data_IF_991013805534
#
_entry.id   IF_991013805534
#
_cell.length_a   1.000
_cell.length_b   1.000
_cell.length_c   1.000
_cell.angle_alpha   90.00
_cell.angle_beta   90.00
_cell.angle_gamma   90.00
#
_symmetry.space_group_name_H-M   'P 1'
#
loop_
_entity.id
_entity.type
_entity.pdbx_description
1 polymer ?
#
# COMPACT_ATOMS: atom_id res chain seq x y z
N UNK A 1 -6.35 6.60 -15.51
CA UNK A 1 -5.20 6.93 -14.07
C UNK A 1 -4.45 5.61 -14.74
N UNK A 2 -3.06 5.86 -14.20
CA UNK A 2 -1.85 5.43 -15.06
C UNK A 2 -0.92 4.29 -14.32
N UNK A 3 -1.28 3.82 -13.14
CA UNK A 3 -1.14 2.64 -12.49
C UNK A 3 -1.43 1.68 -13.04
N UNK A 4 -0.67 0.37 -13.73
CA UNK A 4 -1.19 -0.39 -13.82
C UNK A 4 0.04 -1.99 -13.05
N UNK A 5 -1.31 -2.49 -13.96
CA UNK A 5 -0.42 -4.57 -13.13
C UNK A 5 0.78 -4.69 -14.01
N UNK A 6 2.37 -4.54 -13.66
CA UNK A 6 3.67 -4.99 -14.08
C UNK A 6 3.75 -5.99 -14.50
N UNK A 7 3.19 -6.52 -16.10
CA UNK A 7 3.28 -7.75 -16.29
C UNK A 7 4.58 -8.94 -16.38
N UNK A 8 5.50 -8.50 -15.84
CA UNK A 8 6.83 -8.93 -15.71
C UNK A 8 7.35 -9.25 -14.00
N UNK A 9 6.59 -9.03 -13.14
CA UNK A 9 6.47 -9.45 -11.63
C UNK A 9 5.55 -10.59 -11.51
N UNK A 10 5.71 -11.73 -10.52
CA UNK A 10 4.26 -12.29 -9.83
C UNK A 10 3.42 -11.58 -8.80
N UNK A 11 3.61 -9.87 -8.74
CA UNK A 11 3.35 -9.36 -7.78
C UNK A 11 1.27 -9.36 -8.30
N UNK A 12 1.13 -8.92 -9.41
CA UNK A 12 0.20 -8.49 -9.54
C UNK A 12 -0.79 -8.85 -10.74
N UNK A 13 -1.85 -9.99 -10.70
CA UNK A 13 -2.64 -10.62 -11.38
C UNK A 13 -4.08 -9.56 -11.01
N UNK A 14 -3.97 -8.84 -10.07
CA UNK A 14 -5.22 -7.59 -9.89
C UNK A 14 -4.35 -6.59 -9.28
N UNK A 15 -4.63 -5.16 -9.26
CA UNK A 15 -4.40 -4.50 -8.34
C UNK A 15 -5.82 -2.94 -8.51
N UNK A 16 -5.67 -2.45 -6.98
CA UNK A 16 -6.72 -1.70 -6.52
C UNK A 16 -5.97 0.11 -5.75
N UNK A 17 -7.40 0.99 -5.76
CA UNK A 17 -6.71 1.73 -4.91
C UNK A 17 -6.64 1.21 -3.29
N UNK A 18 -5.64 1.89 -2.57
CA UNK A 18 -5.49 1.74 -0.88
C UNK A 18 -6.38 2.87 -0.47
N UNK A 19 -5.53 3.68 -0.41
CA UNK A 19 -5.71 5.43 0.40
C UNK A 19 -6.19 6.20 -0.94
N UNK A 20 -6.90 7.42 -0.03
CA UNK A 20 -7.18 8.40 -0.90
C UNK A 20 -5.41 8.74 -1.36
N UNK A 21 -5.13 9.39 -2.63
CA UNK A 21 -3.75 10.06 -2.67
C UNK A 21 -3.92 11.19 -2.39
N UNK A 22 -2.11 11.50 -1.84
CA UNK A 22 -2.20 13.01 -0.91
C UNK A 22 -0.90 13.78 -1.76
N UNK A 23 -1.25 15.10 -1.45
CA UNK A 23 -0.51 15.88 -2.23
C UNK A 23 0.94 16.03 -1.26
N UNK A 24 2.36 15.82 -1.89
CA UNK A 24 3.27 15.50 -1.60
C UNK A 24 4.46 16.51 -2.19
N UNK A 25 4.63 17.23 -0.87
CA UNK A 25 6.32 17.67 -1.49
C UNK A 25 7.36 17.55 -1.49
N UNK A 26 8.37 17.75 -2.32
CA UNK A 26 9.60 16.77 -2.11
C UNK A 26 10.83 17.78 -3.39
N UNK A 27 12.00 17.45 -3.28
CA UNK A 27 12.66 18.01 -3.89
C UNK A 27 12.39 18.15 -5.22
N UNK A 28 11.81 17.57 -6.04
CA UNK A 28 11.58 17.48 -7.95
C UNK A 28 10.28 18.44 -7.98
N UNK A 29 9.72 19.23 -6.78
CA UNK A 29 7.99 19.90 -6.39
C UNK A 29 7.15 18.32 -5.98
N UNK A 30 7.68 17.68 -5.81
CA UNK A 30 6.81 16.99 -5.26
C UNK A 30 5.82 15.86 -6.20
N UNK A 31 4.90 15.57 -5.63
CA UNK A 31 3.55 14.80 -6.31
C UNK A 31 2.37 14.44 -5.38
N UNK A 32 1.45 13.74 -6.43
CA UNK A 32 0.16 12.69 -5.55
C UNK A 32 1.18 11.49 -5.10
N UNK A 33 1.11 11.50 -3.72
CA UNK A 33 1.28 10.09 -3.38
C UNK A 33 0.32 9.12 -3.40
N UNK A 34 0.47 7.89 -4.23
CA UNK A 34 -0.78 6.88 -4.07
C UNK A 34 -0.41 5.42 -3.31
N UNK A 35 -1.36 5.48 -2.52
CA UNK A 35 -1.11 4.07 -2.01
C UNK A 35 -1.96 2.99 -3.02
N UNK A 36 -1.59 1.64 -3.08
CA UNK A 36 -2.06 0.65 -4.26
C UNK A 36 -1.79 -0.56 -3.69
N UNK A 37 -3.01 -1.33 -3.90
CA UNK A 37 -2.53 -3.12 -3.20
C UNK A 37 -2.29 -3.80 -4.68
N UNK A 38 -1.23 -5.04 -4.50
CA UNK A 38 -0.83 -5.86 -5.45
C UNK A 38 -1.53 -6.95 -4.89
N UNK A 39 -2.72 -7.95 -5.87
CA UNK A 39 -2.65 -8.92 -5.29
C UNK A 39 -1.78 -10.35 -6.22
N UNK A 40 -0.93 -10.96 -5.75
CA UNK A 40 -0.45 -11.80 -6.16
C UNK A 40 -1.26 -13.41 -6.08
N UNK A 41 -1.51 -14.40 -7.16
CA UNK A 41 -1.87 -15.50 -6.67
C UNK A 41 -2.01 -16.63 -5.92
N UNK A 42 -2.49 -16.38 -4.96
CA UNK A 42 -2.32 -17.78 -3.96
C UNK A 42 -3.66 -18.44 -3.53
N UNK A 43 -3.69 -19.63 -3.36
CA UNK A 43 -5.13 -19.78 -3.35
C UNK A 43 -6.47 -19.48 -3.87
N UNK A 44 -7.45 -18.85 -2.89
CA UNK A 44 -8.70 -18.39 -3.50
C UNK A 44 -8.57 -16.94 -3.07
N UNK A 45 -7.89 -16.47 -2.21
CA UNK A 45 -8.10 -14.86 -1.25
C UNK A 45 -6.78 -14.67 -2.24
N UNK A 46 -5.64 -15.15 -2.44
CA UNK A 46 -4.00 -14.08 -2.75
C UNK A 46 -3.59 -13.60 -1.77
N UNK A 47 -2.49 -12.83 -2.05
CA UNK A 47 -1.48 -12.34 -1.28
C UNK A 47 -1.68 -10.65 -1.41
N UNK A 48 -2.18 -10.27 -0.35
CA UNK A 48 -2.43 -8.52 -0.80
C UNK A 48 -1.17 -7.97 -0.52
N UNK A 49 -0.61 -7.08 -1.17
CA UNK A 49 0.53 -6.42 -0.68
C UNK A 49 -0.10 -4.75 -0.77
N UNK A 50 0.66 -3.69 -0.13
CA UNK A 50 0.18 -1.97 -0.30
C UNK A 50 1.76 -1.97 -0.85
N UNK A 51 1.55 -1.39 -1.69
CA UNK A 51 2.55 -0.20 -2.59
C UNK A 51 2.50 1.08 -2.90
N UNK A 52 3.26 1.70 -3.77
CA UNK A 52 3.17 3.38 -3.23
C UNK A 52 3.72 3.17 -4.82
N UNK A 53 2.72 4.17 -5.36
CA UNK A 53 3.01 5.44 -6.80
C UNK A 53 3.63 6.82 -6.52
N UNK A 54 4.51 7.59 -6.77
CA UNK A 54 4.37 9.18 -6.52
C UNK A 54 3.83 9.23 -8.45
N UNK A 55 2.77 10.42 -8.18
CA UNK A 55 2.13 10.51 -9.57
C UNK A 55 2.13 12.41 -9.37
N UNK A 56 2.13 12.57 -11.22
CA UNK A 56 2.55 13.65 -11.31
C UNK A 56 1.44 14.83 -10.58
N UNK A 57 1.81 16.13 -10.48
CA UNK A 57 1.36 16.75 -9.13
C UNK A 57 0.12 17.79 -10.46
N UNK A 58 0.49 17.81 -11.67
CA UNK A 58 -0.42 18.23 -12.64
C UNK A 58 -1.02 17.83 -13.47
N UNK A 59 -0.79 16.64 -13.80
CA UNK A 59 -1.05 15.54 -14.83
C UNK A 59 -1.06 14.71 -14.03
N UNK A 60 -1.98 13.62 -13.00
CA UNK A 60 -1.75 12.72 -11.70
C UNK A 60 -2.21 11.28 -12.85
N UNK A 61 -2.41 11.31 -14.45
CA UNK A 61 -2.35 10.23 -15.12
C UNK A 61 -1.07 9.70 -14.68
N UNK A 62 0.22 10.61 -14.56
CA UNK A 62 1.33 9.72 -14.81
C UNK A 62 2.46 9.43 -13.72
N UNK A 63 2.78 8.25 -13.85
CA UNK A 63 3.67 7.80 -12.82
C UNK A 63 5.18 8.66 -12.68
N UNK A 64 5.50 9.32 -11.76
CA UNK A 64 6.83 9.89 -12.19
C UNK A 64 7.99 8.94 -11.25
N UNK A 65 7.23 8.23 -10.18
CA UNK A 65 8.49 6.94 -9.51
C UNK A 65 7.11 6.27 -8.89
N UNK A 66 7.63 5.03 -8.71
CA UNK A 66 6.82 3.91 -8.24
C UNK A 66 8.56 2.59 -7.29
N UNK A 67 7.82 1.70 -6.15
CA UNK A 67 8.15 1.25 -5.88
C UNK A 67 7.98 -0.24 -6.06
N UNK A 68 8.69 -1.51 -6.95
CA UNK A 68 8.41 -2.50 -6.99
C UNK A 68 8.53 -3.38 -5.57
N UNK A 69 9.06 -3.06 -4.23
CA UNK A 69 9.04 -3.52 -3.02
C UNK A 69 7.90 -3.26 -2.50
N UNK A 70 7.33 -4.20 -1.87
CA UNK A 70 5.77 -4.31 -1.08
C UNK A 70 6.41 -3.16 0.46
N UNK A 71 5.61 -1.98 0.06
CA UNK A 71 5.50 -1.16 1.44
C UNK A 71 5.07 -1.93 2.65
N UNK A 72 4.17 -2.18 2.64
CA UNK A 72 3.65 -3.23 3.72
C UNK A 72 2.77 -4.36 3.06
N UNK A 73 3.44 -5.28 4.14
CA UNK A 73 2.98 -6.84 4.19
C UNK A 73 1.89 -6.86 5.49
N UNK A 74 1.24 -8.25 5.40
CA UNK A 74 1.11 -8.79 6.18
C UNK A 74 1.88 -9.26 6.93
N UNK A 75 1.61 -8.82 8.94
CA UNK A 75 2.48 -9.53 9.58
C UNK A 75 1.70 -10.38 10.54
N UNK A 76 2.09 -11.64 10.50
CA UNK A 76 1.29 -12.55 11.58
C UNK A 76 1.61 -12.44 13.00
N UNK A 77 2.31 -11.59 13.38
CA UNK A 77 2.70 -11.24 14.92
C UNK A 77 1.31 -10.72 15.53
N UNK A 78 1.41 -9.36 14.72
CA UNK A 78 -0.13 -8.93 14.98
C UNK A 78 -1.40 -9.57 15.32
N UNK A 79 -1.63 -10.78 14.39
CA UNK A 79 -2.72 -11.23 14.60
C UNK A 79 -2.68 -12.96 15.54
N UNK A 80 -1.51 -12.73 16.11
CA UNK A 80 -1.57 -14.07 16.96
C UNK A 80 -2.09 -14.08 18.22
N UNK A 81 -2.40 -13.25 18.69
CA UNK A 81 -3.63 -13.79 19.70
C UNK A 81 -5.05 -13.76 19.27
N UNK A 82 -4.89 -13.51 18.41
CA UNK A 82 -6.60 -13.21 17.39
C UNK A 82 -6.57 -15.36 16.33
N UNK A 83 -5.33 -16.03 16.59
CA UNK A 83 -4.88 -17.09 15.20
C UNK A 83 -5.98 -18.05 15.30
N UNK A 84 -7.08 -18.30 16.50
CA UNK A 84 -8.06 -19.75 16.23
C UNK A 84 -9.48 -19.05 15.22
N UNK A 85 -9.34 -17.27 15.66
CA UNK A 85 -9.95 -16.67 14.65
C UNK A 85 -9.94 -16.32 13.41
N UNK A 86 -8.72 -16.75 12.77
CA UNK A 86 -8.11 -16.45 11.46
C UNK A 86 -8.59 -17.24 10.30
N UNK A 87 -8.97 -16.93 9.44
CA UNK A 87 -9.04 -17.41 8.06
C UNK A 87 -8.35 -17.37 6.72
N UNK A 88 -7.63 -16.05 7.19
CA UNK A 88 -6.54 -15.69 6.53
C UNK A 88 -5.69 -15.32 6.86
N UNK A 89 -4.40 -15.05 6.38
CA UNK A 89 -3.12 -14.98 7.31
C UNK A 89 -2.19 -13.56 6.50
N UNK A 90 -2.29 -13.79 4.98
CA UNK A 90 -1.69 -13.38 4.01
C UNK A 90 -2.12 -11.91 3.31
N UNK A 91 -3.10 -11.08 4.19
CA UNK A 91 -3.94 -9.64 3.57
C UNK A 91 -3.10 -8.77 4.40
N UNK A 92 -3.04 -7.83 3.84
CA UNK A 92 -3.23 -6.54 4.16
C UNK A 92 -3.71 -4.98 3.16
N UNK A 93 -4.40 -4.64 3.91
CA UNK A 93 -5.16 -3.47 2.82
C UNK A 93 -5.63 -2.27 3.61
N UNK A 94 -4.57 -1.00 2.92
CA UNK A 94 -4.40 0.12 3.56
C UNK A 94 -5.46 0.49 2.99
N UNK A 95 -6.66 1.71 3.95
CA UNK A 95 -7.54 2.60 3.47
C UNK A 95 -7.70 3.87 3.89
N UNK A 96 -6.38 4.03 4.55
CA UNK A 96 -6.48 5.62 5.10
C UNK A 96 -4.95 5.71 5.32
N UNK A 97 -4.77 7.24 5.39
CA UNK A 97 -3.39 7.75 5.00
C UNK A 97 -3.41 9.29 6.15
N UNK A 98 -3.19 9.73 6.69
CA UNK A 98 -2.55 11.10 7.19
C UNK A 98 -1.52 11.85 7.48
N UNK A 99 -0.81 12.73 7.49
CA UNK A 99 0.32 13.45 7.86
C UNK A 99 0.42 13.76 9.28
N UNK A 100 1.41 12.63 9.47
CA UNK A 100 1.63 13.55 10.94
C UNK A 100 3.02 13.84 11.42
N UNK A 101 3.58 15.05 10.58
CA UNK A 101 5.18 15.60 10.47
C UNK A 101 6.01 14.81 10.02
N UNK A 102 6.55 14.00 10.60
CA UNK A 102 7.88 13.00 10.59
C UNK A 102 7.74 12.03 9.48
N UNK A 103 6.28 11.31 9.69
CA UNK A 103 6.05 10.13 9.07
C UNK A 103 4.41 10.57 8.81
N UNK A 104 3.93 9.71 7.90
CA UNK A 104 2.55 9.48 7.30
C UNK A 104 2.08 8.10 8.80
N UNK A 105 0.42 8.37 9.07
CA UNK A 105 -0.28 7.40 9.65
C UNK A 105 -0.85 6.56 8.72
N UNK A 106 -0.94 5.62 8.81
CA UNK A 106 -1.28 4.73 7.89
C UNK A 106 -2.49 3.50 8.39
N UNK A 107 -3.86 3.37 7.90
CA UNK A 107 -4.70 2.71 9.01
C UNK A 107 -5.25 1.92 7.32
N UNK A 108 -4.94 0.51 8.24
CA UNK A 108 -5.10 -0.81 6.80
C UNK A 108 -5.93 -1.80 7.45
N UNK A 109 -6.45 -3.03 7.26
CA UNK A 109 -7.39 -3.97 7.17
C UNK A 109 -5.82 -5.44 7.79
N UNK A 110 -6.54 -6.25 8.34
CA UNK A 110 -5.08 -7.01 8.61
C UNK A 110 -5.54 -8.29 8.66
N UNK A 111 -5.14 -8.90 7.50
CA UNK A 111 -6.16 -10.74 8.05
C UNK A 111 -7.38 -10.59 7.80
N UNK A 112 -8.23 -9.50 7.13
CA UNK A 112 -9.58 -9.12 7.38
C UNK A 112 -10.25 -9.43 8.83
N UNK A 113 -9.23 -9.45 9.38
CA UNK A 113 -9.83 -9.92 11.25
C UNK A 113 -10.37 -8.16 12.21
N UNK A 114 -8.54 -7.67 11.92
CA UNK A 114 -8.23 -6.22 12.50
C UNK A 114 -8.12 -5.31 11.56
N UNK A 115 -8.39 -3.81 12.81
CA UNK A 115 -7.35 -2.76 11.80
C UNK A 115 -6.08 -3.39 12.43
N UNK A 116 -5.39 -2.35 11.52
CA UNK A 116 -3.76 -1.84 11.93
C UNK A 116 -3.56 -0.49 11.72
N UNK A 117 -2.62 0.30 12.41
CA UNK A 117 -1.89 1.50 12.19
C UNK A 117 -0.64 0.97 12.42
N UNK A 118 -0.02 2.27 10.65
CA UNK A 118 1.61 1.95 10.77
C UNK A 118 1.93 3.37 10.64
N UNK A 119 3.03 3.23 11.16
CA UNK A 119 3.76 4.93 11.23
C UNK A 119 4.67 4.60 10.25
N UNK A 120 4.49 5.02 8.82
CA UNK A 120 5.54 5.06 7.68
C UNK A 120 6.55 6.07 7.93
N UNK A 121 7.36 6.17 8.11
CA UNK A 121 8.84 7.30 8.25
C UNK A 121 8.74 7.79 6.58
N UNK A 122 8.63 8.98 6.03
CA UNK A 122 8.74 9.86 5.18
C UNK A 122 9.92 9.94 4.06
N UNK A 123 10.86 9.22 4.45
CA UNK A 123 11.99 8.83 4.01
C UNK A 123 12.18 7.15 2.87
N UNK A 124 10.64 6.41 3.18
CA UNK A 124 10.56 5.78 2.44
C UNK A 124 9.85 5.74 0.91
N UNK A 125 9.84 7.14 0.46
CA UNK A 125 8.99 8.04 -0.61
C UNK A 125 9.69 8.68 -1.32
N UNK A 126 11.11 8.72 -0.67
CA UNK A 126 12.73 9.60 -1.56
C UNK A 126 12.18 10.69 -1.45
#
# INVERSE_FOLDING_TARGET
>A
PGIRPHAATMATARMGGGTPPILVDGPDGGGWLSLWHGVEPMGVVGVYRTYWSLLDREDPSRVIRTSHEALIEANPALTDPLREQMYIDNVVFTTGIADAGDHYVVASGEADLACRISHLPKTLFG
#
